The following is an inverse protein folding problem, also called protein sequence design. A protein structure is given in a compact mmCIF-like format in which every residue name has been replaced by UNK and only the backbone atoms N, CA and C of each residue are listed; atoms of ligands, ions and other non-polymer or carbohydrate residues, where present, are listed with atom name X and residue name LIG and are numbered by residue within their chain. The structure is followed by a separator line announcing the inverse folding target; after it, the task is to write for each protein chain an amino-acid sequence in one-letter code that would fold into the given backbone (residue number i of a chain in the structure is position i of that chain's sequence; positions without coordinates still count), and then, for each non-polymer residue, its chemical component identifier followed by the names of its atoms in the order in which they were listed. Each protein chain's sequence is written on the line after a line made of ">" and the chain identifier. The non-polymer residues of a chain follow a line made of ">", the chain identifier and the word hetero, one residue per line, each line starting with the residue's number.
data_IF_034954929115
#
_entry.id   IF_034954929115
#
_cell.length_a   1.000
_cell.length_b   1.000
_cell.length_c   1.000
_cell.angle_alpha   90.00
_cell.angle_beta   90.00
_cell.angle_gamma   90.00
#
_symmetry.space_group_name_H-M   'P 1'
#
loop_
_entity.id
_entity.type
_entity.pdbx_description
1 polymer ?
#
# COMPACT_ATOMS: atom_id res chain seq x y z
N UNK A 1 -16.07 -4.83 11.68
CA UNK A 1 -16.03 -3.23 11.10
C UNK A 1 -13.93 -3.50 11.12
N UNK A 2 -13.81 -3.75 9.78
CA UNK A 2 -12.35 -3.40 9.61
C UNK A 2 -12.15 -2.12 9.83
N UNK A 3 -11.27 -1.69 10.71
CA UNK A 3 -10.72 -0.54 11.28
C UNK A 3 -9.68 0.26 10.13
N UNK A 4 -10.12 1.09 9.31
CA UNK A 4 -9.37 1.42 8.09
C UNK A 4 -8.78 3.15 8.89
N UNK A 5 -7.33 2.94 8.64
CA UNK A 5 -6.54 4.20 9.21
C UNK A 5 -6.50 4.93 8.02
N UNK A 6 -5.99 6.52 8.41
CA UNK A 6 -4.97 7.20 7.59
C UNK A 6 -4.16 7.10 6.98
N UNK A 7 -3.90 7.62 5.73
CA UNK A 7 -2.47 7.57 4.93
C UNK A 7 -1.56 7.57 5.98
N UNK A 8 -1.27 9.03 6.63
CA UNK A 8 -0.13 9.52 7.64
C UNK A 8 0.00 8.50 8.59
N UNK A 9 -1.22 7.40 9.27
CA UNK A 9 -0.67 6.52 10.05
C UNK A 9 -0.31 5.34 9.90
N UNK A 10 -0.27 5.19 8.44
CA UNK A 10 0.58 3.95 7.98
C UNK A 10 2.06 4.15 7.59
N UNK A 11 3.10 2.96 8.26
CA UNK A 11 4.28 3.34 8.05
C UNK A 11 4.49 1.71 6.86
N UNK A 12 3.74 0.49 7.10
CA UNK A 12 3.65 -0.50 6.43
C UNK A 12 2.27 -1.17 6.04
N UNK A 13 1.77 -1.29 5.34
CA UNK A 13 0.05 -1.51 5.07
C UNK A 13 -0.26 -1.49 3.21
N UNK A 14 -1.55 -1.64 3.18
CA UNK A 14 -2.11 -2.19 1.97
C UNK A 14 -3.80 -1.26 1.59
N UNK A 15 -3.77 -0.67 0.60
CA UNK A 15 -5.10 -0.33 0.62
C UNK A 15 -6.30 -1.68 -0.63
N UNK A 16 -7.52 -1.16 -0.55
CA UNK A 16 -8.02 -2.40 -1.29
C UNK A 16 -7.77 -1.71 -3.09
N UNK A 17 -7.34 -0.46 -3.19
CA UNK A 17 -7.40 0.17 -4.46
C UNK A 17 -6.02 -0.36 -5.27
N UNK A 18 -5.56 -1.16 -4.51
CA UNK A 18 -4.03 -1.58 -5.21
C UNK A 18 -3.04 -0.87 -4.82
N UNK A 19 -2.91 -0.10 -3.69
CA UNK A 19 -1.84 0.51 -3.14
C UNK A 19 -1.03 -0.44 -1.80
N UNK A 20 -0.10 0.19 -1.40
CA UNK A 20 0.82 0.07 -0.80
C UNK A 20 1.74 0.51 -0.46
N UNK A 21 1.95 0.88 1.08
CA UNK A 21 3.14 1.27 1.61
C UNK A 21 4.17 0.76 2.71
N UNK A 22 5.16 1.05 2.08
CA UNK A 22 5.98 0.52 3.11
C UNK A 22 7.43 1.59 3.39
N UNK A 23 7.37 1.88 4.69
CA UNK A 23 8.15 3.49 5.03
C UNK A 23 9.65 2.34 5.07
N UNK A 24 9.93 1.29 5.43
CA UNK A 24 11.18 0.33 5.90
C UNK A 24 11.54 -0.40 4.52
N UNK A 25 11.13 -0.12 3.51
CA UNK A 25 11.54 -0.37 2.10
C UNK A 25 12.85 0.79 1.60
N UNK A 26 13.22 0.60 0.47
CA UNK A 26 13.98 1.13 -0.21
C UNK A 26 12.98 2.48 -0.38
N UNK A 27 13.56 4.18 -1.17
CA UNK A 27 12.47 4.96 -1.60
C UNK A 27 11.61 4.44 -2.65
N UNK A 28 12.14 3.83 -3.42
CA UNK A 28 11.27 3.01 -5.02
C UNK A 28 10.57 1.90 -4.59
N UNK A 29 9.95 1.60 -3.62
CA UNK A 29 9.43 0.87 -2.50
C UNK A 29 8.13 1.16 -1.90
N UNK A 30 8.78 2.07 -1.22
CA UNK A 30 7.77 2.85 -0.55
C UNK A 30 6.43 3.25 -0.45
N UNK A 31 6.08 3.88 -2.06
CA UNK A 31 4.75 4.06 -2.03
C UNK A 31 4.92 3.66 -3.42
N UNK A 32 4.00 2.06 -3.73
CA UNK A 32 3.70 1.35 -4.94
C UNK A 32 2.38 1.12 -5.25
N UNK A 33 2.18 1.74 -6.47
CA UNK A 33 0.64 0.86 -6.78
C UNK A 33 0.89 -0.28 -7.38
N UNK A 34 -0.13 -0.81 -7.39
CA UNK A 34 0.25 -2.49 -7.87
C UNK A 34 -1.59 -3.03 -8.47
N UNK A 35 -1.15 -3.68 -9.81
CA UNK A 35 -2.05 -4.35 -9.97
C UNK A 35 -2.69 -5.57 -9.24
N UNK A 36 -3.98 -5.66 -8.72
CA UNK A 36 -4.86 -6.61 -8.74
C UNK A 36 -5.49 -7.50 -9.43
N UNK A 37 -5.02 -8.86 -9.90
CA UNK A 37 -5.61 -9.69 -10.85
C UNK A 37 -7.31 -10.28 -9.93
N UNK A 38 -7.85 -10.75 -10.85
CA UNK A 38 -9.07 -11.71 -11.02
C UNK A 38 -9.14 -12.84 -9.16
N UNK A 39 -7.34 -13.31 -9.74
CA UNK A 39 -7.27 -14.18 -7.78
C UNK A 39 -6.84 -13.24 -7.04
N UNK A 40 -6.88 -11.66 -6.94
CA UNK A 40 -6.79 -11.02 -5.67
C UNK A 40 -5.31 -11.75 -5.46
N UNK A 41 -4.44 -11.74 -6.60
CA UNK A 41 -2.69 -11.37 -6.32
C UNK A 41 -2.30 -9.87 -7.01
N UNK A 42 -1.43 -9.45 -5.84
CA UNK A 42 -0.82 -8.38 -6.38
C UNK A 42 0.45 -8.39 -7.67
N UNK A 43 0.48 -7.30 -8.67
CA UNK A 43 1.11 -7.79 -9.63
C UNK A 43 1.52 -6.03 -9.99
N UNK A 44 2.99 -6.27 -11.12
CA UNK A 44 3.21 -4.94 -11.44
C UNK A 44 3.59 -3.42 -10.31
N UNK A 45 4.32 -3.71 -9.42
CA UNK A 45 4.39 -2.94 -8.57
C UNK A 45 4.90 -1.57 -9.53
N UNK A 46 4.48 -0.31 -9.44
CA UNK A 46 4.81 0.77 -10.15
C UNK A 46 5.02 1.72 -8.78
N UNK A 47 6.29 2.94 -8.64
CA UNK A 47 6.73 3.80 -7.72
C UNK A 47 5.62 4.43 -7.93
N UNK A 48 5.00 5.53 -6.76
CA UNK A 48 3.54 6.29 -7.29
C UNK A 48 4.55 7.83 -5.82
N UNK A 49 4.17 9.06 -6.15
CA UNK A 49 4.16 10.24 -5.56
C UNK A 49 2.95 9.72 -4.17
N UNK A 50 3.81 10.73 -2.79
CA UNK A 50 2.69 9.93 -1.82
C UNK A 50 1.44 11.10 -1.83
N UNK A 51 1.36 12.32 -3.09
CA UNK A 51 -0.12 12.90 -3.37
C UNK A 51 -0.71 12.21 -4.19
N UNK A 52 -0.66 11.03 -4.34
CA UNK A 52 -0.92 10.21 -5.49
C UNK A 52 -1.82 8.70 -4.48
N UNK A 53 -1.67 8.71 -3.30
CA UNK A 53 -2.31 8.10 -1.89
C UNK A 53 -3.81 8.19 -1.79
N UNK A 54 -4.39 7.31 -1.41
CA UNK A 54 -5.82 7.51 -1.00
C UNK A 54 -5.63 8.18 0.77
N UNK A 55 -6.13 9.09 1.17
CA UNK A 55 -6.05 10.10 2.19
C UNK A 55 -6.74 8.73 3.74
N UNK A 56 -7.37 8.33 3.05
CA UNK A 56 -8.11 6.82 4.19
C UNK A 56 -8.34 5.73 4.01
N UNK A 57 -8.73 4.95 4.89
CA UNK A 57 -8.97 3.15 3.85
C UNK A 57 -7.80 2.36 3.81
N UNK A 58 -7.07 2.81 4.71
CA UNK A 58 -5.45 1.65 4.81
C UNK A 58 -5.69 0.68 5.90
N UNK A 59 -5.82 -0.69 5.58
CA UNK A 59 -4.95 -1.36 6.10
C UNK A 59 -3.54 -1.71 6.82
N UNK A 60 -3.18 -1.58 8.20
CA UNK A 60 -1.92 -1.78 8.52
C UNK A 60 -1.79 -3.64 8.23
N UNK A 61 -0.16 -2.98 8.11
CA UNK A 61 0.41 -4.62 8.21
C UNK A 61 2.09 -4.59 8.75
N UNK A 62 2.21 -5.68 9.29
CA UNK A 62 3.04 -6.02 9.78
C UNK A 62 4.54 -6.29 8.97
N UNK A 63 4.83 -6.21 7.76
CA UNK A 63 5.36 -6.81 6.86
C UNK A 63 4.70 -7.05 5.35
N UNK A 64 5.49 -6.97 4.55
CA UNK A 64 5.35 -7.59 2.99
C UNK A 64 6.17 -8.75 3.03
N UNK A 65 6.37 -10.25 3.04
CA UNK A 65 6.73 -11.25 2.27
C UNK A 65 7.62 -10.55 1.18
N UNK A 66 8.76 -10.44 1.07
CA UNK A 66 9.05 -9.70 -0.61
C UNK A 66 9.72 -10.94 -1.58
#
# INVERSE_FOLDING_TARGET
>A
MEESFPVAEIDVGCHPRGYRIDKTATPLNRYTRWELNDNGMWSNPVPVCFDALPEDGWMKCTGFDW
#
